data_IF_329781384909
#
_entry.id   IF_329781384909
#
_cell.length_a   1.000
_cell.length_b   1.000
_cell.length_c   1.000
_cell.angle_alpha   90.00
_cell.angle_beta   90.00
_cell.angle_gamma   90.00
#
_symmetry.space_group_name_H-M   'P 1'
#
loop_
_entity.id
_entity.type
_entity.pdbx_description
1 polymer ?
#
# COMPACT_ATOMS: atom_id res chain seq x y z
N UNK A 1 -39.78 8.00 -85.93
CA UNK A 1 -40.56 7.82 -84.68
C UNK A 1 -39.76 5.79 -84.25
N UNK A 2 -39.44 5.91 -83.42
CA UNK A 2 -39.17 4.59 -82.72
C UNK A 2 -39.63 4.37 -81.48
N UNK A 3 -40.43 3.66 -81.60
CA UNK A 3 -41.64 3.20 -80.05
C UNK A 3 -40.82 2.62 -79.48
N UNK A 4 -40.55 3.14 -78.10
CA UNK A 4 -40.28 2.50 -77.31
C UNK A 4 -40.49 1.55 -76.06
N UNK A 5 -40.48 0.30 -76.77
CA UNK A 5 -41.07 -0.86 -75.22
C UNK A 5 -40.98 -0.81 -74.32
N UNK A 6 -41.83 -0.18 -72.90
CA UNK A 6 -42.12 -0.43 -71.61
C UNK A 6 -41.98 -1.75 -71.15
N UNK A 7 -41.39 -2.43 -70.27
CA UNK A 7 -41.76 -3.31 -69.21
C UNK A 7 -40.97 -4.62 -69.73
N UNK A 8 -40.14 -4.80 -69.67
CA UNK A 8 -38.99 -5.71 -68.73
C UNK A 8 -39.09 -6.06 -67.15
N UNK A 9 -40.46 -6.66 -66.60
CA UNK A 9 -40.46 -6.40 -64.95
C UNK A 9 -39.63 -8.07 -65.23
N UNK A 10 -38.09 -7.62 -64.02
CA UNK A 10 -37.85 -8.54 -63.60
C UNK A 10 -38.14 -9.49 -62.57
N UNK A 11 -38.78 -10.83 -62.82
CA UNK A 11 -39.11 -11.59 -62.12
C UNK A 11 -38.58 -11.93 -61.08
N UNK A 12 -38.95 -11.47 -59.79
CA UNK A 12 -37.83 -12.46 -58.63
C UNK A 12 -38.22 -13.78 -58.55
N UNK A 13 -37.28 -14.42 -58.75
CA UNK A 13 -37.31 -15.92 -58.78
C UNK A 13 -36.97 -16.27 -57.03
N UNK A 14 -38.43 -16.20 -56.56
CA UNK A 14 -38.51 -16.65 -54.99
C UNK A 14 -37.75 -18.09 -55.17
N UNK A 15 -36.31 -18.13 -54.28
CA UNK A 15 -35.83 -19.10 -54.28
C UNK A 15 -36.52 -19.89 -52.99
N UNK A 16 -37.35 -21.05 -53.39
CA UNK A 16 -38.16 -21.91 -51.85
C UNK A 16 -37.04 -22.57 -51.28
N UNK A 17 -36.59 -22.10 -50.20
CA UNK A 17 -35.70 -22.86 -48.86
C UNK A 17 -36.18 -24.53 -48.90
N UNK A 18 -35.57 -24.98 -49.44
CA UNK A 18 -35.34 -26.39 -48.82
C UNK A 18 -35.18 -26.53 -47.25
N UNK A 19 -36.10 -27.81 -46.59
CA UNK A 19 -36.20 -28.23 -45.33
C UNK A 19 -35.02 -27.92 -44.85
N UNK A 20 -34.10 -29.03 -45.64
CA UNK A 20 -32.66 -29.79 -45.33
C UNK A 20 -31.71 -28.38 -44.97
N UNK A 21 -31.92 -27.66 -45.78
CA UNK A 21 -31.17 -26.31 -45.74
C UNK A 21 -31.49 -25.00 -44.50
N UNK A 22 -33.09 -25.00 -43.81
CA UNK A 22 -33.13 -24.52 -42.65
C UNK A 22 -32.39 -25.44 -41.21
N UNK A 23 -32.82 -26.77 -41.56
CA UNK A 23 -31.61 -27.53 -40.60
C UNK A 23 -30.30 -27.13 -40.84
N UNK A 24 -29.74 -26.88 -41.82
CA UNK A 24 -28.51 -27.03 -41.84
C UNK A 24 -27.98 -25.85 -41.26
N UNK A 25 -28.79 -24.51 -41.48
CA UNK A 25 -28.47 -23.20 -41.54
C UNK A 25 -28.66 -22.97 -39.45
N UNK A 26 -29.94 -23.59 -38.88
CA UNK A 26 -29.75 -23.72 -37.77
C UNK A 26 -28.54 -24.34 -37.05
N UNK A 27 -28.80 -25.45 -37.45
CA UNK A 27 -27.21 -26.40 -37.24
C UNK A 27 -25.81 -25.67 -37.07
N UNK A 28 -25.42 -24.72 -37.94
CA UNK A 28 -24.89 -24.00 -37.65
C UNK A 28 -24.66 -22.41 -36.81
N UNK A 29 -26.24 -21.88 -36.89
CA UNK A 29 -26.48 -20.62 -35.53
C UNK A 29 -26.20 -21.48 -34.29
N UNK A 30 -26.41 -22.60 -34.13
CA UNK A 30 -26.18 -23.30 -33.06
C UNK A 30 -25.09 -23.35 -32.39
N UNK A 31 -24.41 -23.68 -33.37
CA UNK A 31 -22.74 -24.28 -33.23
C UNK A 31 -22.15 -22.81 -32.88
N UNK A 32 -22.33 -21.99 -33.95
CA UNK A 32 -21.74 -19.97 -33.54
C UNK A 32 -22.12 -20.14 -32.22
N UNK A 33 -23.76 -19.97 -31.87
CA UNK A 33 -24.03 -19.38 -30.45
C UNK A 33 -23.04 -19.95 -29.33
N UNK A 34 -22.72 -21.32 -29.51
CA UNK A 34 -22.03 -22.11 -28.45
C UNK A 34 -21.26 -21.39 -28.48
N UNK A 35 -20.05 -21.55 -29.64
CA UNK A 35 -18.83 -21.04 -29.50
C UNK A 35 -18.63 -19.33 -28.27
N UNK A 36 -19.46 -19.05 -28.98
CA UNK A 36 -19.66 -17.46 -28.36
C UNK A 36 -19.77 -17.52 -27.02
N UNK A 37 -21.00 -18.15 -26.43
CA UNK A 37 -20.95 -18.22 -25.07
C UNK A 37 -19.80 -19.11 -24.13
N UNK A 38 -19.15 -20.20 -25.47
CA UNK A 38 -17.71 -20.80 -24.24
C UNK A 38 -17.05 -19.57 -24.41
N UNK A 39 -16.80 -18.86 -25.60
CA UNK A 39 -15.55 -17.89 -25.50
C UNK A 39 -15.86 -16.73 -24.20
N UNK A 40 -17.08 -15.98 -24.08
CA UNK A 40 -17.33 -15.48 -23.19
C UNK A 40 -17.08 -15.53 -22.02
N UNK A 41 -17.21 -16.74 -21.89
CA UNK A 41 -17.38 -17.24 -20.53
C UNK A 41 -15.88 -17.50 -19.85
N UNK A 42 -14.83 -17.92 -21.01
CA UNK A 42 -14.18 -17.28 -20.34
C UNK A 42 -13.03 -16.37 -20.20
N UNK A 43 -13.77 -15.79 -21.22
CA UNK A 43 -13.26 -14.25 -21.30
C UNK A 43 -13.66 -13.50 -19.78
N UNK A 44 -14.80 -13.65 -18.76
CA UNK A 44 -15.17 -12.88 -17.35
C UNK A 44 -14.79 -13.57 -16.88
N UNK A 45 -14.19 -14.67 -16.97
CA UNK A 45 -13.37 -15.82 -15.98
C UNK A 45 -11.96 -14.93 -15.96
N UNK A 46 -11.16 -14.80 -17.17
CA UNK A 46 -10.04 -14.24 -16.96
C UNK A 46 -9.70 -12.57 -16.23
N UNK A 47 -11.22 -12.20 -16.92
CA UNK A 47 -11.17 -10.69 -16.15
C UNK A 47 -11.34 -10.75 -14.69
N UNK A 48 -12.16 -11.32 -14.38
CA UNK A 48 -12.80 -11.53 -12.79
C UNK A 48 -11.13 -11.84 -12.06
N UNK A 49 -10.32 -13.13 -12.90
CA UNK A 49 -8.96 -13.07 -12.45
C UNK A 49 -7.87 -12.25 -12.23
N UNK A 50 -7.75 -11.12 -13.69
CA UNK A 50 -7.21 -9.91 -13.58
C UNK A 50 -7.67 -8.83 -12.82
N UNK A 51 -8.98 -8.36 -12.10
CA UNK A 51 -9.21 -7.32 -10.82
C UNK A 51 -8.58 -8.14 -9.63
N UNK A 52 -8.64 -9.29 -9.49
CA UNK A 52 -8.40 -9.71 -8.04
C UNK A 52 -6.80 -9.64 -8.39
N UNK A 53 -6.31 -9.87 -9.32
CA UNK A 53 -4.56 -9.98 -9.05
C UNK A 53 -4.31 -8.22 -8.97
N UNK A 54 -5.12 -7.27 -9.72
CA UNK A 54 -5.04 -5.65 -9.77
C UNK A 54 -4.60 -5.16 -8.16
N UNK A 55 -6.14 -5.88 -7.81
CA UNK A 55 -6.46 -5.66 -6.11
C UNK A 55 -5.57 -6.26 -5.25
N UNK A 56 -4.94 -7.22 -4.96
CA UNK A 56 -3.61 -7.48 -4.55
C UNK A 56 -1.79 -6.86 -4.83
N UNK A 57 -2.47 -6.62 -6.26
CA UNK A 57 -0.99 -5.55 -6.20
C UNK A 57 -1.13 -3.97 -5.88
N UNK A 58 -2.19 -3.40 -5.83
CA UNK A 58 -2.31 -2.33 -5.24
C UNK A 58 -2.59 -2.41 -4.04
N UNK A 59 -2.62 -3.42 -2.51
CA UNK A 59 -2.34 -3.46 -1.68
C UNK A 59 -0.68 -3.46 -1.10
N UNK A 60 0.25 -4.24 -1.71
CA UNK A 60 1.41 -4.42 -1.84
C UNK A 60 2.16 -2.98 -2.22
N UNK A 61 1.77 -2.08 -3.12
CA UNK A 61 1.99 -1.15 -3.61
C UNK A 61 1.86 0.18 -2.83
N UNK A 62 0.71 0.33 -1.86
CA UNK A 62 0.22 0.96 -0.75
C UNK A 62 1.00 0.85 0.45
N UNK A 63 1.92 -0.59 0.69
CA UNK A 63 2.97 -0.84 1.77
C UNK A 63 4.55 -0.24 1.01
N UNK A 64 4.49 -0.77 0.12
CA UNK A 64 5.39 -0.22 -0.60
C UNK A 64 6.07 0.92 -0.32
N UNK A 65 4.91 2.32 -0.77
CA UNK A 65 4.72 3.21 -0.92
C UNK A 65 5.02 3.99 0.82
N UNK A 66 4.38 3.32 1.89
CA UNK A 66 4.30 3.42 3.37
C UNK A 66 5.87 3.26 3.39
N UNK A 67 6.58 2.34 3.37
CA UNK A 67 7.78 1.88 3.57
C UNK A 67 8.99 2.85 3.16
N UNK A 68 8.58 3.46 2.00
CA UNK A 68 10.05 3.74 0.83
C UNK A 68 9.15 5.93 1.16
N UNK A 69 7.91 5.94 1.42
CA UNK A 69 7.81 7.46 1.43
C UNK A 69 7.58 7.90 2.93
N UNK A 70 7.73 6.84 4.10
CA UNK A 70 8.01 7.64 5.65
C UNK A 70 8.78 6.62 6.12
N UNK A 71 9.58 5.35 5.80
CA UNK A 71 10.63 4.59 6.90
C UNK A 71 11.72 4.94 6.28
N UNK A 72 11.72 5.42 5.04
CA UNK A 72 13.12 5.79 4.76
C UNK A 72 13.33 7.60 4.75
N UNK A 73 12.50 7.59 4.84
CA UNK A 73 12.08 9.53 5.31
C UNK A 73 12.37 9.62 6.94
N UNK A 74 12.27 8.50 7.53
CA UNK A 74 12.14 8.71 8.99
C UNK A 74 13.86 9.87 9.62
N UNK A 75 12.92 10.68 10.57
CA UNK A 75 13.95 11.38 11.01
C UNK A 75 13.86 11.23 12.42
N UNK A 76 14.75 11.24 12.85
CA UNK A 76 15.13 11.84 14.73
C UNK A 76 14.78 13.12 15.28
N UNK A 77 13.50 13.14 15.63
CA UNK A 77 12.93 14.25 15.75
C UNK A 77 12.86 14.12 17.69
N UNK A 78 13.72 15.52 18.32
CA UNK A 78 13.51 15.24 19.60
C UNK A 78 12.36 16.54 20.63
N UNK A 79 11.83 16.12 21.28
CA UNK A 79 10.58 16.78 21.71
C UNK A 79 11.06 17.38 23.22
N UNK A 80 11.12 18.65 23.06
CA UNK A 80 11.64 19.35 24.43
C UNK A 80 10.16 19.47 25.74
N UNK A 81 10.29 18.58 26.86
CA UNK A 81 9.47 18.86 27.82
C UNK A 81 9.62 20.56 28.56
N UNK A 82 7.81 20.60 28.66
CA UNK A 82 8.25 21.78 29.56
C UNK A 82 8.10 21.90 30.78
N UNK A 83 8.91 20.64 31.11
CA UNK A 83 9.13 20.40 32.98
C UNK A 83 10.01 20.55 33.11
N UNK A 84 10.23 20.37 34.31
CA UNK A 84 11.17 21.37 35.55
C UNK A 84 12.65 20.53 35.09
N UNK A 85 12.54 19.45 34.37
CA UNK A 85 13.62 18.24 34.91
C UNK A 85 14.99 18.78 33.16
N UNK A 86 14.16 19.94 32.47
CA UNK A 86 15.28 19.59 30.88
C UNK A 86 15.48 18.68 30.02
N UNK A 87 14.58 17.60 29.87
CA UNK A 87 14.92 16.03 29.35
C UNK A 87 13.94 16.35 28.17
N UNK A 88 15.20 16.16 27.06
CA UNK A 88 14.49 15.97 25.56
C UNK A 88 14.34 14.49 25.15
N UNK A 89 13.44 14.10 25.03
CA UNK A 89 13.34 12.86 24.38
C UNK A 89 12.66 12.75 23.20
N UNK A 90 13.07 11.92 22.11
CA UNK A 90 12.80 11.43 21.47
C UNK A 90 11.74 10.73 20.38
N UNK A 91 11.01 11.80 19.87
CA UNK A 91 9.81 11.03 19.04
C UNK A 91 9.57 9.86 18.40
N UNK A 92 10.32 8.94 19.13
CA UNK A 92 10.31 7.34 18.39
C UNK A 92 9.43 6.36 19.30
N UNK A 93 8.54 5.66 18.98
CA UNK A 93 7.91 4.59 20.00
C UNK A 93 7.93 3.43 19.05
N UNK A 94 8.65 2.62 19.09
CA UNK A 94 8.85 1.00 18.59
C UNK A 94 8.32 0.05 19.29
N UNK A 95 6.84 -1.05 18.93
CA UNK A 95 6.46 -1.91 19.77
C UNK A 95 6.43 -3.19 18.85
N UNK A 96 6.35 -4.07 19.08
CA UNK A 96 5.96 -5.29 18.18
C UNK A 96 5.22 -5.38 17.26
N UNK A 97 4.45 -4.44 17.77
CA UNK A 97 2.81 -3.95 17.10
C UNK A 97 2.38 -2.86 16.46
N UNK A 98 3.28 -1.91 16.95
CA UNK A 98 2.78 -0.92 16.77
C UNK A 98 4.13 0.13 16.60
N UNK A 99 3.97 1.16 15.76
CA UNK A 99 5.41 1.61 15.42
C UNK A 99 4.70 3.45 15.19
N UNK A 100 5.70 4.04 16.31
CA UNK A 100 5.40 5.46 16.09
C UNK A 100 6.61 6.43 15.74
N UNK A 101 6.56 7.28 14.73
CA UNK A 101 7.78 7.62 14.45
C UNK A 101 7.67 9.34 14.14
N UNK A 102 8.71 10.05 13.15
CA UNK A 102 8.73 11.27 12.82
C UNK A 102 9.15 11.22 11.64
N UNK A 103 8.58 11.81 10.31
CA UNK A 103 9.22 11.54 8.68
C UNK A 103 8.39 13.11 8.35
N UNK A 104 9.56 13.39 7.07
CA UNK A 104 9.48 14.48 6.47
C UNK A 104 8.44 14.33 5.23
N UNK A 105 7.96 13.19 5.13
CA UNK A 105 6.87 12.49 3.85
C UNK A 105 6.00 12.00 4.29
N UNK A 106 4.66 11.88 3.50
CA UNK A 106 3.58 10.98 3.56
C UNK A 106 3.67 9.87 2.76
N UNK A 107 3.30 8.88 2.56
CA UNK A 107 3.03 8.22 1.59
C UNK A 107 2.30 8.56 -0.01
N UNK A 108 1.54 9.42 0.12
CA UNK A 108 0.96 9.81 -0.91
C UNK A 108 1.35 10.98 -1.46
N UNK A 109 1.98 11.86 -0.76
CA UNK A 109 1.55 14.07 -0.64
C UNK A 109 3.31 13.91 -1.36
N UNK A 110 3.38 14.15 -2.56
CA UNK A 110 4.53 14.88 -3.33
C UNK A 110 5.34 16.46 -2.35
N UNK A 111 3.91 16.50 -1.91
CA UNK A 111 4.80 18.23 -1.26
C UNK A 111 5.94 17.87 0.09
N UNK A 112 6.67 17.46 0.20
CA UNK A 112 7.88 17.61 0.21
C UNK A 112 7.97 18.79 1.16
N UNK A 113 8.59 18.30 2.66
CA UNK A 113 8.87 19.39 3.71
C UNK A 113 8.14 19.64 4.56
N UNK A 114 7.17 18.73 5.07
CA UNK A 114 6.05 18.88 6.08
C UNK A 114 6.76 17.98 7.31
N UNK A 115 6.45 18.40 8.05
CA UNK A 115 6.37 17.12 9.59
C UNK A 115 5.87 16.76 9.73
N UNK A 116 5.92 15.00 9.65
CA UNK A 116 4.29 14.62 9.99
C UNK A 116 4.90 13.47 11.01
N UNK A 117 3.53 13.40 11.89
CA UNK A 117 3.89 12.43 12.81
C UNK A 117 3.37 11.02 12.50
N UNK A 118 3.60 9.94 12.38
CA UNK A 118 3.22 8.72 12.07
C UNK A 118 2.98 7.47 12.98
N UNK A 119 1.55 6.94 12.82
CA UNK A 119 1.59 5.48 14.01
C UNK A 119 0.66 4.43 12.65
N UNK A 120 1.74 2.97 12.74
CA UNK A 120 0.96 2.46 12.07
C UNK A 120 1.26 1.08 13.16
N UNK A 121 -0.28 0.66 12.59
CA UNK A 121 -0.73 -0.23 13.37
C UNK A 121 -1.93 -1.04 12.65
N UNK A 122 -2.63 -2.45 13.65
CA UNK A 122 -3.86 -2.86 13.02
C UNK A 122 -4.97 -3.08 13.93
N UNK A 123 -5.66 -2.12 13.40
CA UNK A 123 -6.97 -2.16 14.27
C UNK A 123 -8.60 -2.95 13.07
N UNK A 124 -9.36 -3.87 13.80
CA UNK A 124 -10.81 -3.90 13.03
C UNK A 124 -10.36 -4.79 11.47
N UNK A 125 -8.84 -6.03 11.78
CA UNK A 125 -8.20 -6.04 10.85
C UNK A 125 -7.82 -5.49 9.03
N UNK A 126 -7.57 -4.01 9.48
CA UNK A 126 -7.20 -3.21 8.46
C UNK A 126 -5.49 -2.78 9.41
N UNK A 127 -4.58 -2.63 8.37
CA UNK A 127 -3.52 -2.30 8.59
C UNK A 127 -3.68 -0.44 8.44
N UNK A 128 -3.68 0.31 9.15
CA UNK A 128 -3.61 1.61 9.18
C UNK A 128 -2.76 2.51 9.58
N UNK A 129 -2.26 3.50 8.75
CA UNK A 129 -1.24 4.16 8.82
C UNK A 129 -2.14 5.63 9.15
N UNK A 130 -1.65 6.36 10.34
CA UNK A 130 -2.16 7.75 10.66
C UNK A 130 -1.03 8.97 10.71
N UNK A 131 -1.56 10.10 10.34
CA UNK A 131 -0.44 10.95 10.27
C UNK A 131 -0.97 12.61 11.25
N UNK A 132 0.11 12.62 11.78
CA UNK A 132 -0.22 13.98 12.35
C UNK A 132 0.63 15.29 12.14
N UNK A 133 0.12 16.44 12.36
CA UNK A 133 1.02 17.45 12.05
C UNK A 133 1.35 18.05 13.40
N UNK A 134 1.33 17.52 14.58
CA UNK A 134 1.39 17.69 16.05
C UNK A 134 1.45 16.05 16.53
N UNK A 135 3.07 16.42 17.45
CA UNK A 135 3.57 14.91 18.12
C UNK A 135 2.45 14.56 19.27
N UNK A 136 2.11 13.05 18.98
CA UNK A 136 1.36 12.28 19.70
C UNK A 136 2.31 11.76 20.33
N UNK A 137 2.03 12.56 22.11
CA UNK A 137 3.43 11.69 23.00
C UNK A 137 2.42 11.16 23.91
N UNK A 138 2.98 9.77 24.39
CA UNK A 138 2.64 8.83 25.24
C UNK A 138 2.10 9.28 26.13
N UNK A 139 1.87 10.01 26.49
CA UNK A 139 1.75 10.84 28.00
C UNK A 139 0.47 11.72 27.95
N UNK A 140 0.20 12.39 26.54
CA UNK A 140 -1.32 12.89 26.20
C UNK A 140 -2.72 12.01 25.92
N UNK A 141 -2.60 11.65 27.06
CA UNK A 141 -3.79 10.12 27.47
C UNK A 141 -4.80 10.91 27.28
N UNK A 142 -5.46 10.64 26.24
CA UNK A 142 -7.01 10.50 26.16
C UNK A 142 -7.95 11.69 25.47
N UNK A 143 -7.04 12.80 25.04
CA UNK A 143 -7.93 14.34 24.26
C UNK A 143 -7.53 13.70 22.63
N UNK A 144 -8.16 12.74 22.45
CA UNK A 144 -7.87 12.00 21.16
C UNK A 144 -8.95 13.39 20.26
N UNK A 145 -9.93 13.82 20.62
CA UNK A 145 -10.77 14.67 20.22
C UNK A 145 -9.86 16.39 19.33
N UNK A 146 -8.74 16.65 20.11
CA UNK A 146 -8.44 17.50 19.79
C UNK A 146 -6.96 17.42 18.72
N UNK A 147 -6.85 16.66 19.01
CA UNK A 147 -5.84 16.81 17.62
C UNK A 147 -6.19 16.09 16.17
N UNK A 148 -6.24 16.86 14.99
CA UNK A 148 -6.83 16.44 13.59
C UNK A 148 -5.64 15.57 12.94
N UNK A 149 -6.01 13.87 12.93
CA UNK A 149 -5.33 13.55 12.12
C UNK A 149 -5.94 12.74 11.31
N UNK A 150 -4.97 12.09 9.74
CA UNK A 150 -5.64 12.03 8.92
C UNK A 150 -5.54 10.26 8.79
N UNK A 151 -6.48 9.49 8.40
CA UNK A 151 -6.61 7.92 8.76
C UNK A 151 -6.26 7.63 7.40
N UNK A 152 -5.30 6.63 7.01
CA UNK A 152 -5.39 5.94 6.01
C UNK A 152 -5.02 4.69 5.85
N UNK A 153 -6.19 3.23 5.07
CA UNK A 153 -6.43 1.99 5.46
C UNK A 153 -5.33 1.80 4.21
N UNK A 154 -4.09 1.04 4.43
CA UNK A 154 -3.03 0.74 3.07
C UNK A 154 -3.50 -1.09 2.99
N UNK A 155 -4.46 -1.30 3.52
CA UNK A 155 -4.98 -2.75 3.59
C UNK A 155 -5.69 -3.31 4.59
N UNK A 156 -6.50 -4.30 3.88
CA UNK A 156 -7.84 -5.20 4.65
C UNK A 156 -7.13 -6.62 5.09
N UNK A 157 -8.05 -7.34 5.52
CA UNK A 157 -7.96 -8.53 5.96
C UNK A 157 -6.39 -8.87 6.67
N UNK A 158 -6.10 -8.19 7.61
CA UNK A 158 -4.60 -8.62 8.58
C UNK A 158 -4.85 -8.77 9.01
N UNK A 159 -4.41 -10.15 9.74
CA UNK A 159 -4.82 -11.18 10.86
C UNK A 159 -3.60 -10.16 12.09
N UNK A 160 -1.99 -9.62 11.65
CA UNK A 160 -1.38 -8.77 12.26
C UNK A 160 -0.55 -8.55 12.06
N UNK A 161 0.42 -7.40 12.69
CA UNK A 161 1.87 -6.90 11.54
C UNK A 161 2.58 -7.01 13.00
N UNK A 162 4.24 -7.56 12.82
CA UNK A 162 5.35 -7.28 13.74
C UNK A 162 6.19 -6.56 13.42
N UNK A 163 6.84 -5.76 13.87
CA UNK A 163 8.16 -4.65 14.13
C UNK A 163 9.34 -5.60 14.33
N UNK A 164 10.21 -5.35 13.95
CA UNK A 164 12.04 -5.71 13.77
C UNK A 164 12.59 -4.25 13.83
N UNK A 165 13.24 -3.81 14.72
CA UNK A 165 14.38 -2.82 14.56
C UNK A 165 15.79 -3.16 14.69
N UNK A 166 16.70 -2.77 13.47
CA UNK A 166 17.78 -2.45 13.54
C UNK A 166 19.04 -1.86 14.55
N UNK A 167 19.67 -2.10 15.50
CA UNK A 167 20.49 -1.48 16.31
C UNK A 167 22.02 -2.07 15.85
N UNK A 168 23.03 -0.99 16.36
CA UNK A 168 23.83 -0.90 16.33
C UNK A 168 24.91 -1.00 17.79
N UNK A 169 25.37 -2.76 17.64
CA UNK A 169 26.16 -2.87 19.07
C UNK A 169 27.73 -3.58 19.07
N UNK A 170 28.47 -2.84 19.83
CA UNK A 170 29.91 -2.94 19.17
C UNK A 170 30.31 -3.41 17.70
N UNK A 171 29.76 -2.23 17.04
CA UNK A 171 30.27 -2.61 15.50
C UNK A 171 29.32 -4.05 14.73
N UNK A 172 28.52 -4.38 15.31
CA UNK A 172 27.37 -5.52 14.62
C UNK A 172 26.05 -5.38 14.91
N UNK A 173 25.00 -5.41 13.79
CA UNK A 173 23.75 -5.45 13.94
C UNK A 173 23.26 -6.27 14.28
N UNK A 174 22.37 -5.66 15.64
CA UNK A 174 21.73 -6.41 16.49
C UNK A 174 19.74 -6.52 16.16
N UNK A 175 19.23 -7.48 15.77
CA UNK A 175 17.63 -6.98 15.68
C UNK A 175 16.89 -7.34 17.02
N UNK A 176 16.04 -6.16 17.18
CA UNK A 176 15.61 -6.16 18.45
C UNK A 176 13.65 -6.38 18.06
N UNK A 177 12.84 -6.65 18.70
CA UNK A 177 11.43 -6.99 18.69
C UNK A 177 10.47 -5.35 19.29
N UNK A 178 11.19 -4.34 20.34
CA UNK A 178 11.27 -3.45 20.71
C UNK A 178 12.12 -2.39 20.77
N UNK A 179 12.29 -1.34 20.47
CA UNK A 179 12.93 -0.40 20.33
C UNK A 179 12.88 1.17 21.91
N UNK A 180 13.19 0.69 22.91
CA UNK A 180 13.04 1.51 23.88
C UNK A 180 13.56 2.58 23.76
N UNK A 181 12.97 3.78 23.62
CA UNK A 181 13.53 5.39 23.93
C UNK A 181 14.64 5.89 25.02
N UNK A 182 14.01 5.22 26.12
CA UNK A 182 14.87 5.53 27.41
C UNK A 182 16.10 4.98 27.05
N UNK A 183 16.16 3.32 26.25
CA UNK A 183 17.53 2.97 26.20
C UNK A 183 18.87 3.48 25.15
N UNK A 184 17.67 3.79 23.73
CA UNK A 184 18.51 4.71 22.68
C UNK A 184 18.06 6.27 22.88
N UNK A 185 18.84 6.98 22.33
CA UNK A 185 18.89 8.21 22.23
C UNK A 185 18.94 8.39 20.33
N UNK A 186 18.54 7.19 19.79
CA UNK A 186 18.57 7.45 18.27
C UNK A 186 17.39 6.56 17.84
N UNK A 187 16.97 7.17 16.07
CA UNK A 187 15.99 5.99 16.14
C UNK A 187 16.67 4.70 15.07
N UNK A 188 16.63 3.91 14.51
CA UNK A 188 17.13 2.32 13.49
C UNK A 188 17.32 2.56 12.87
N UNK A 189 18.83 1.94 12.52
CA UNK A 189 19.29 1.81 11.37
C UNK A 189 18.45 1.27 10.40
N UNK A 190 17.53 0.45 10.26
CA UNK A 190 16.64 -0.32 9.40
C UNK A 190 15.00 -0.88 10.50
N UNK A 191 13.73 -0.46 9.78
CA UNK A 191 12.96 -1.45 10.09
C UNK A 191 12.54 -1.54 9.03
N UNK A 192 12.34 -3.54 9.49
CA UNK A 192 11.60 -4.41 9.05
C UNK A 192 10.13 -4.83 9.71
N UNK A 193 9.37 -4.36 8.75
CA UNK A 193 7.81 -4.81 9.28
C UNK A 193 7.32 -5.96 8.42
N UNK A 194 6.70 -7.02 8.98
CA UNK A 194 5.80 -8.49 8.80
C UNK A 194 4.58 -8.24 8.95
N UNK A 195 3.75 -8.43 7.40
CA UNK A 195 2.27 -8.29 7.75
C UNK A 195 1.69 -9.93 7.47
N UNK A 196 1.21 -10.25 8.49
CA UNK A 196 0.38 -11.44 8.38
C UNK A 196 -1.31 -11.45 8.30
N UNK A 197 -1.66 -12.08 6.84
CA UNK A 197 -2.99 -11.85 6.56
C UNK A 197 -3.62 -12.96 6.79
N UNK A 198 -4.81 -13.03 7.06
CA UNK A 198 -5.86 -13.92 7.37
C UNK A 198 -6.19 -15.14 6.65
N UNK A 199 -5.68 -15.25 5.63
CA UNK A 199 -5.30 -16.49 4.93
C UNK A 199 -3.66 -17.29 5.03
N UNK A 200 -3.45 -16.73 5.83
CA UNK A 200 -2.15 -17.91 7.03
C UNK A 200 -0.73 -17.05 6.05
N UNK A 201 -1.00 -16.30 5.16
CA UNK A 201 0.43 -15.98 4.51
C UNK A 201 1.04 -15.01 5.10
N UNK A 202 2.41 -14.96 5.10
CA UNK A 202 3.25 -13.75 5.68
C UNK A 202 4.04 -13.12 4.76
N UNK A 203 4.34 -11.49 4.72
CA UNK A 203 4.89 -10.85 3.72
C UNK A 203 5.70 -10.18 4.53
N UNK A 204 6.69 -9.77 4.01
CA UNK A 204 7.95 -8.88 4.94
C UNK A 204 8.61 -7.73 3.72
N UNK A 205 8.74 -6.64 4.56
CA UNK A 205 9.46 -5.51 4.05
C UNK A 205 10.15 -5.04 5.10
N UNK A 206 11.38 -4.31 4.21
CA UNK A 206 12.83 -4.41 5.06
C UNK A 206 12.97 -2.89 4.73
N UNK A 207 13.17 -1.98 5.47
CA UNK A 207 13.74 0.09 5.06
C UNK A 207 14.82 -0.07 5.68
N UNK A 208 15.62 0.64 5.30
CA UNK A 208 17.15 1.41 5.99
C UNK A 208 16.26 2.90 6.23
N UNK A 209 16.40 3.23 7.64
CA UNK A 209 15.84 4.51 7.80
C UNK A 209 17.06 5.75 7.67
N UNK A 210 16.86 6.93 8.04
CA UNK A 210 18.32 7.72 7.80
C UNK A 210 18.95 7.55 8.89
N UNK A 211 18.80 7.19 9.93
CA UNK A 211 19.65 7.29 10.82
C UNK A 211 21.20 6.30 10.85
N UNK A 212 22.14 6.63 11.29
CA UNK A 212 23.41 6.62 11.01
C UNK A 212 24.41 5.80 11.96
N UNK A 213 23.54 5.24 13.31
CA UNK A 213 24.36 4.43 14.16
C UNK A 213 24.62 4.61 15.74
N UNK A 214 24.16 6.20 15.82
CA UNK A 214 23.90 6.52 17.44
C UNK A 214 25.03 7.88 17.04
N UNK A 215 26.05 8.09 16.33
CA UNK A 215 26.77 9.18 16.54
C UNK A 215 26.57 10.34 15.85
N UNK A 216 25.92 10.44 14.18
CA UNK A 216 25.93 11.55 13.66
C UNK A 216 24.49 12.07 13.95
N UNK A 217 24.12 12.98 14.36
CA UNK A 217 23.14 14.64 14.65
C UNK A 217 23.10 14.44 12.89
N UNK A 218 21.94 14.60 11.94
CA UNK A 218 22.40 15.45 11.04
C UNK A 218 23.09 16.79 10.69
N UNK A 219 23.95 16.73 10.41
CA UNK A 219 25.15 17.65 10.10
C UNK A 219 26.08 18.17 11.36
N UNK A 220 26.36 17.05 11.95
CA UNK A 220 27.32 17.18 12.77
C UNK A 220 28.53 17.48 12.20
N UNK A 221 29.26 18.34 12.40
CA UNK A 221 30.81 18.63 11.56
C UNK A 221 31.48 16.75 12.90
N UNK A 222 31.80 16.10 11.99
CA UNK A 222 33.25 15.24 12.83
C UNK A 222 34.31 15.78 13.19
N UNK A 223 33.94 16.18 15.15
CA UNK A 223 35.63 16.78 15.17
C UNK A 223 36.52 16.05 15.20
N UNK A 224 37.43 16.60 13.99
CA UNK A 224 38.86 15.97 13.33
C UNK A 224 40.15 16.43 14.41
N UNK A 225 39.92 15.39 15.42
CA UNK A 225 40.66 15.51 16.19
C UNK A 225 42.15 15.25 15.60
N UNK A 226 43.02 16.46 15.77
CA UNK A 226 44.35 16.60 15.47
C UNK A 226 45.06 16.08 16.65
#
# INVERSE_FOLDING_TARGET
MKALNPNKTRRIRRSNFTLMELVAATGIMLAIAGIIAFASRSFFRALASAERVSAQLQVYLNIDQLMDGCFRNMIPFNWETTDVNDDTFQVFDGLDNMIHFTTLRRSYDDNSGNLFFVRVYVEDEELIAEYSKFPRLPWYDDDEDLMPYDREVLATNVDRISFMYAGAEDSTIVWLDEWDREEYDFIPLAVQMTVKWKNGTEECWLRRTAASGGNSVYGALQEINE
#
